data_IF_947695614311
#
_entry.id   IF_947695614311
#
_cell.length_a   1.000
_cell.length_b   1.000
_cell.length_c   1.000
_cell.angle_alpha   90.00
_cell.angle_beta   90.00
_cell.angle_gamma   90.00
#
_symmetry.space_group_name_H-M   'P 1'
#
loop_
_entity.id
_entity.type
_entity.pdbx_description
1 polymer ?
#
# COMPACT_ATOMS: atom_id res chain seq x y z
N UNK A 1 11.28 -16.39 -13.39
CA UNK A 1 12.01 -15.24 -13.96
C UNK A 1 11.78 -13.78 -12.73
N UNK A 2 12.99 -13.12 -13.03
CA UNK A 2 12.79 -12.04 -11.97
C UNK A 2 11.72 -11.30 -11.57
N UNK A 3 10.91 -10.73 -12.42
CA UNK A 3 9.65 -10.56 -12.27
C UNK A 3 8.91 -11.11 -11.11
N UNK A 4 8.49 -12.28 -11.83
CA UNK A 4 7.65 -12.83 -10.84
C UNK A 4 8.11 -13.00 -9.48
N UNK A 5 8.94 -13.16 -9.09
CA UNK A 5 9.38 -13.47 -7.72
C UNK A 5 9.20 -11.96 -6.97
N UNK A 6 9.43 -11.34 -7.60
CA UNK A 6 9.40 -9.40 -7.69
C UNK A 6 7.74 -9.26 -6.87
N UNK A 7 6.56 -9.94 -7.99
CA UNK A 7 5.04 -9.71 -8.10
C UNK A 7 4.70 -10.51 -6.31
N UNK A 8 5.22 -11.80 -6.72
CA UNK A 8 4.94 -12.84 -5.49
C UNK A 8 5.63 -11.77 -4.03
N UNK A 9 6.56 -11.35 -4.27
CA UNK A 9 7.15 -10.79 -2.90
C UNK A 9 6.33 -9.66 -3.02
N UNK A 10 6.08 -8.81 -3.47
CA UNK A 10 5.24 -7.28 -2.99
C UNK A 10 3.82 -7.71 -3.02
N UNK A 11 2.80 -9.19 -3.39
CA UNK A 11 2.02 -9.26 -2.99
C UNK A 11 1.90 -9.96 -1.68
N UNK A 12 2.73 -10.32 -1.24
CA UNK A 12 3.05 -11.14 0.26
C UNK A 12 3.21 -9.69 1.29
N UNK A 13 3.50 -9.11 0.59
CA UNK A 13 3.99 -8.17 1.63
C UNK A 13 2.84 -7.20 1.86
N UNK A 14 1.93 -6.98 0.64
CA UNK A 14 0.51 -6.01 0.68
C UNK A 14 -0.68 -6.91 1.34
N UNK A 15 -0.55 -7.94 1.14
CA UNK A 15 -1.65 -9.13 2.20
C UNK A 15 -1.25 -9.09 3.41
N UNK A 16 0.15 -9.12 3.82
CA UNK A 16 0.69 -9.28 5.55
C UNK A 16 -0.08 -7.69 6.06
N UNK A 17 0.53 -7.09 5.16
CA UNK A 17 0.26 -5.10 5.97
C UNK A 17 -1.53 -5.10 5.93
N UNK A 18 -2.20 -5.55 4.71
CA UNK A 18 -3.86 -5.30 4.60
C UNK A 18 -4.53 -6.52 5.49
N UNK A 19 -4.16 -7.20 5.95
CA UNK A 19 -4.87 -8.74 6.99
C UNK A 19 -4.49 -8.26 7.84
N UNK A 20 -3.33 -7.18 8.81
CA UNK A 20 -3.12 -7.12 10.10
C UNK A 20 -4.33 -5.75 10.70
N UNK A 21 -4.29 -6.36 11.86
CA UNK A 21 -5.70 -6.10 12.66
C UNK A 21 -5.25 -4.66 12.56
N UNK A 22 -4.33 -3.92 13.20
CA UNK A 22 -3.17 -2.69 13.18
C UNK A 22 -3.77 -2.01 12.18
N UNK A 23 -3.77 -2.35 11.14
CA UNK A 23 -4.07 -1.56 9.84
C UNK A 23 -5.50 -1.29 9.46
N UNK A 24 -6.32 -2.55 10.10
CA UNK A 24 -7.75 -2.73 10.13
C UNK A 24 -8.02 -1.41 11.06
N UNK A 25 -7.60 -1.30 12.14
CA UNK A 25 -7.93 -0.23 12.92
C UNK A 25 -7.50 1.08 12.44
N UNK A 26 -6.14 1.34 12.31
CA UNK A 26 -6.02 2.71 11.86
C UNK A 26 -6.55 3.16 10.09
N UNK A 27 -7.59 2.00 9.53
CA UNK A 27 -8.41 2.81 8.19
C UNK A 27 -9.83 2.76 8.59
N UNK A 28 -10.26 2.56 10.22
CA UNK A 28 -11.14 3.44 10.98
C UNK A 28 -10.77 4.71 11.05
N UNK A 29 -9.89 4.35 12.09
CA UNK A 29 -10.13 6.00 13.44
C UNK A 29 -8.53 7.01 12.61
N UNK A 30 -7.95 6.36 11.75
CA UNK A 30 -6.92 6.88 11.26
C UNK A 30 -5.70 7.32 12.42
N UNK A 31 -5.20 6.73 13.43
CA UNK A 31 -4.97 7.35 14.54
C UNK A 31 -3.46 7.47 14.15
N UNK A 32 -2.61 8.90 14.80
CA UNK A 32 -1.39 9.10 14.38
C UNK A 32 -0.96 8.27 14.59
N UNK A 33 -0.99 7.48 16.09
CA UNK A 33 0.01 6.34 16.73
C UNK A 33 0.43 5.41 15.54
N UNK A 34 -0.35 4.87 14.99
CA UNK A 34 -0.27 3.76 13.79
C UNK A 34 0.68 4.23 12.73
N UNK A 35 0.71 5.83 12.16
CA UNK A 35 1.77 6.18 11.25
C UNK A 35 2.96 6.28 12.33
N UNK A 36 2.91 6.99 13.11
CA UNK A 36 4.42 7.11 14.02
C UNK A 36 4.78 5.48 14.44
N UNK A 37 4.23 4.59 14.28
CA UNK A 37 5.26 3.04 14.98
C UNK A 37 5.38 2.45 13.05
N UNK A 38 4.85 2.79 12.52
CA UNK A 38 4.51 1.94 11.24
C UNK A 38 5.14 2.30 10.11
N UNK A 39 4.73 3.86 9.84
CA UNK A 39 5.48 4.56 8.69
C UNK A 39 6.88 5.00 8.82
N UNK A 40 7.61 3.93 8.41
CA UNK A 40 9.27 3.83 8.91
C UNK A 40 10.18 3.75 7.73
N UNK A 41 11.00 4.85 7.28
CA UNK A 41 12.26 4.35 6.14
C UNK A 41 12.92 2.86 6.20
N UNK A 42 12.99 2.65 7.89
CA UNK A 42 13.47 1.31 7.78
C UNK A 42 12.43 0.12 7.14
N UNK A 43 11.45 0.38 7.29
CA UNK A 43 10.12 -1.09 6.58
C UNK A 43 10.23 -0.18 4.68
N UNK A 44 10.51 0.27 4.18
CA UNK A 44 10.74 0.82 3.17
C UNK A 44 12.41 -0.33 2.43
N UNK A 45 13.12 0.06 3.12
CA UNK A 45 14.52 -0.77 3.53
C UNK A 45 13.98 -2.18 3.34
N UNK A 46 13.46 -2.46 4.24
CA UNK A 46 13.27 -4.00 4.50
C UNK A 46 12.81 -5.14 3.29
N UNK A 47 11.82 -4.18 3.04
CA UNK A 47 10.69 -4.58 1.96
C UNK A 47 11.51 -4.10 0.51
N UNK A 48 12.96 -3.81 0.18
CA UNK A 48 13.31 -3.24 -0.83
C UNK A 48 12.36 -2.28 -1.67
N UNK A 49 11.58 -1.75 -1.37
CA UNK A 49 9.99 -0.81 -1.71
C UNK A 49 10.22 0.86 -1.82
N UNK A 50 9.89 1.35 -2.98
CA UNK A 50 10.63 2.98 -2.72
C UNK A 50 9.08 3.95 -1.74
N UNK A 51 7.74 3.48 -1.76
CA UNK A 51 6.62 3.58 -1.41
C UNK A 51 5.82 2.49 -0.76
N UNK A 52 5.00 3.28 0.15
CA UNK A 52 4.57 2.79 1.12
C UNK A 52 3.38 3.76 0.93
N UNK A 53 1.91 2.94 0.88
CA UNK A 53 0.75 3.88 1.18
C UNK A 53 -0.69 3.08 1.47
N UNK A 54 -1.50 3.68 2.47
CA UNK A 54 -2.86 3.26 2.72
C UNK A 54 -3.63 4.34 2.57
N UNK A 55 -4.94 4.02 1.84
CA UNK A 55 -5.78 4.75 1.13
C UNK A 55 -7.52 4.09 1.79
N UNK A 56 -7.96 5.11 1.91
CA UNK A 56 -9.05 5.09 2.32
C UNK A 56 -10.18 5.39 0.94
N UNK A 57 -10.98 4.55 0.72
CA UNK A 57 -11.59 4.50 -0.65
C UNK A 57 -13.00 5.98 -0.40
N UNK A 58 -13.21 5.88 0.51
CA UNK A 58 -14.70 6.51 0.29
C UNK A 58 -14.21 8.37 0.41
N UNK A 59 -13.41 8.55 1.06
CA UNK A 59 -13.11 10.13 1.19
C UNK A 59 -11.48 10.39 0.45
N UNK A 60 -10.57 9.88 -0.13
CA UNK A 60 -9.70 9.78 -0.71
C UNK A 60 -8.94 10.34 0.19
N UNK A 61 -8.58 9.34 1.66
CA UNK A 61 -7.89 10.20 2.55
C UNK A 61 -6.70 9.14 2.29
N UNK A 62 -5.35 9.56 2.46
CA UNK A 62 -4.09 8.84 2.32
C UNK A 62 -3.31 8.92 3.34
N UNK A 63 -2.68 7.98 4.06
CA UNK A 63 -1.44 7.83 4.33
C UNK A 63 -0.10 7.36 3.57
N UNK A 64 0.82 8.50 3.46
CA UNK A 64 2.10 7.41 2.43
C UNK A 64 3.37 8.00 3.15
N UNK A 65 4.28 7.08 2.97
CA UNK A 65 5.52 6.84 3.10
C UNK A 65 6.02 6.90 1.88
N UNK A 66 6.95 7.77 1.30
CA UNK A 66 8.41 7.95 0.37
C UNK A 66 9.15 7.57 1.05
N UNK A 67 10.04 6.53 0.27
CA UNK A 67 11.94 7.02 0.84
C UNK A 67 12.62 7.76 -0.02
N UNK A 68 12.80 8.32 1.01
CA UNK A 68 13.92 9.88 0.71
C UNK A 68 15.16 9.83 -0.82
N UNK A 69 15.38 8.21 -1.17
CA UNK A 69 16.46 7.75 -1.36
C UNK A 69 15.71 7.96 -3.04
N UNK A 70 14.24 8.29 -3.11
CA UNK A 70 13.24 7.56 -4.29
C UNK A 70 13.20 8.82 -5.41
N UNK A 71 13.32 8.05 -6.33
CA UNK A 71 12.73 10.03 -7.81
C UNK A 71 11.38 9.97 -8.00
N UNK A 72 10.45 8.64 -6.84
CA UNK A 72 8.79 9.28 -7.51
C UNK A 72 8.07 10.53 -6.96
N UNK A 73 7.44 10.96 -7.49
CA UNK A 73 6.68 12.01 -7.16
C UNK A 73 5.72 11.26 -6.38
N UNK A 74 4.85 11.75 -5.52
CA UNK A 74 3.32 11.49 -5.23
C UNK A 74 2.47 11.92 -6.04
N UNK A 75 2.32 12.16 -6.92
CA UNK A 75 1.41 12.46 -8.62
C UNK A 75 1.17 11.51 -8.73
N UNK A 76 1.87 10.23 -8.86
CA UNK A 76 1.92 8.85 -8.92
C UNK A 76 0.73 8.14 -8.32
N UNK A 77 0.25 8.69 -7.56
CA UNK A 77 -0.73 8.57 -6.09
C UNK A 77 -2.35 8.23 -7.12
N UNK A 78 -2.24 9.64 -7.36
CA UNK A 78 -3.36 10.32 -8.23
C UNK A 78 -3.34 9.30 -9.54
N UNK A 79 -2.60 8.94 -10.16
CA UNK A 79 -2.70 8.21 -11.58
C UNK A 79 -3.00 6.32 -11.44
N UNK A 80 -2.55 5.81 -10.39
CA UNK A 80 -2.87 4.47 -10.06
C UNK A 80 -4.15 3.96 -10.42
N UNK A 81 -4.42 3.47 -11.65
CA UNK A 81 -5.62 2.67 -12.08
C UNK A 81 -6.35 2.41 -11.24
N UNK A 82 -7.86 2.71 -11.45
CA UNK A 82 -8.77 1.99 -10.31
C UNK A 82 -9.09 0.63 -10.20
N UNK A 83 -8.36 -0.09 -11.01
CA UNK A 83 -8.38 -1.69 -10.98
C UNK A 83 -7.54 -2.52 -10.61
N UNK A 84 -6.46 -1.89 -9.81
CA UNK A 84 -5.54 -1.86 -8.96
C UNK A 84 -6.01 -2.29 -7.46
N UNK A 85 -7.42 -1.51 -6.96
CA UNK A 85 -8.34 -1.40 -6.17
C UNK A 85 -8.88 -2.37 -5.25
N UNK A 86 -9.42 -3.14 -6.21
CA UNK A 86 -10.44 -4.34 -5.91
C UNK A 86 -10.01 -5.74 -5.76
N UNK A 87 -9.05 -5.86 -5.75
CA UNK A 87 -8.01 -7.25 -4.93
C UNK A 87 -6.90 -7.21 -4.40
N UNK A 88 -6.50 -8.23 -4.16
CA UNK A 88 -5.10 -8.66 -3.90
C UNK A 88 -4.04 -9.36 -5.04
N UNK A 89 -2.79 -8.25 -4.99
CA UNK A 89 -2.10 -8.72 -6.11
C UNK A 89 -0.89 -8.01 -6.20
N UNK A 90 -0.63 -8.16 -7.47
CA UNK A 90 1.35 -7.49 -7.89
C UNK A 90 0.77 -7.13 -9.37
N UNK A 91 1.37 -5.98 -9.63
CA UNK A 91 1.38 -5.95 -10.99
C UNK A 91 2.33 -4.83 -11.66
N UNK A 92 2.48 -4.14 -12.53
CA UNK A 92 3.21 -3.23 -13.66
C UNK A 92 2.25 -2.15 -13.49
N UNK A 93 2.01 -0.66 -13.39
CA UNK A 93 1.67 0.25 -14.03
C UNK A 93 3.04 1.21 -14.77
N UNK A 94 2.51 1.47 -15.86
CA UNK A 94 3.33 2.69 -16.23
C UNK A 94 2.81 3.86 -16.38
N UNK A 95 3.34 5.01 -15.74
CA UNK A 95 2.76 6.56 -15.01
C UNK A 95 3.94 7.52 -15.78
N UNK A 96 4.06 8.07 -16.81
CA UNK A 96 4.41 9.06 -17.48
C UNK A 96 5.55 8.59 -18.34
N UNK A 97 5.73 7.13 -18.38
CA UNK A 97 6.66 6.27 -18.99
C UNK A 97 7.53 5.80 -18.17
N UNK A 98 7.38 5.55 -16.45
CA UNK A 98 8.23 5.07 -15.67
C UNK A 98 7.25 3.77 -15.46
N UNK A 99 7.92 2.50 -15.86
CA UNK A 99 7.30 1.21 -15.04
C UNK A 99 7.20 1.33 -13.21
N UNK A 100 6.48 0.86 -12.88
CA UNK A 100 5.93 0.94 -11.61
C UNK A 100 5.75 -0.25 -11.08
N UNK A 101 6.58 -1.52 -10.06
CA UNK A 101 6.09 -2.68 -9.81
C UNK A 101 5.59 -2.13 -8.50
N UNK A 102 3.88 -2.50 -8.39
CA UNK A 102 3.26 -2.63 -7.27
C UNK A 102 2.84 -3.82 -6.51
N UNK A 103 3.43 -4.10 -5.36
CA UNK A 103 2.04 -4.98 -4.79
C UNK A 103 0.74 -4.77 -4.19
N UNK A 104 -0.57 -4.63 -3.81
CA UNK A 104 -1.66 -4.18 -3.69
C UNK A 104 -2.42 -5.39 -3.00
N UNK A 105 -3.52 -4.68 -1.53
CA UNK A 105 -4.26 -5.88 -1.10
C UNK A 105 -5.23 -4.85 -0.24
N UNK A 106 -6.38 -5.60 -0.20
CA UNK A 106 -7.62 -5.10 0.67
C UNK A 106 -7.22 -4.99 1.82
N UNK A 107 -7.60 -3.94 3.02
CA UNK A 107 -7.44 -4.10 3.55
C UNK A 107 -8.96 -4.45 4.74
N UNK A 108 -8.61 -5.58 5.28
CA UNK A 108 -9.97 -6.55 5.85
C UNK A 108 -9.67 -6.96 7.35
N UNK A 109 -10.72 -6.98 8.50
CA UNK A 109 -10.52 -7.08 9.67
C UNK A 109 -10.41 -8.88 9.33
N UNK A 110 -9.93 -9.70 10.99
CA UNK A 110 -9.32 -10.79 10.69
C UNK A 110 -11.30 -11.86 10.97
N UNK A 111 -12.45 -11.16 10.96
CA UNK A 111 -13.12 -11.64 10.60
C UNK A 111 -13.55 -11.54 9.07
N UNK A 112 -13.00 -11.14 8.48
CA UNK A 112 -12.91 -11.04 7.02
C UNK A 112 -13.98 -9.81 6.73
N UNK A 113 -14.73 -8.78 7.42
CA UNK A 113 -15.13 -7.54 7.48
C UNK A 113 -14.34 -6.46 6.69
N UNK A 114 -15.14 -5.59 6.25
CA UNK A 114 -14.19 -4.45 5.91
C UNK A 114 -14.46 -3.14 7.04
N UNK A 115 -13.38 -2.65 7.06
CA UNK A 115 -13.63 -1.07 7.89
C UNK A 115 -15.34 -0.46 7.73
N UNK A 116 -15.48 -0.70 8.87
CA UNK A 116 -16.77 -0.11 8.54
C UNK A 116 -16.78 1.62 8.05
N UNK A 117 -18.25 1.45 7.52
CA UNK A 117 -18.37 2.73 6.65
C UNK A 117 -18.88 3.45 7.50
N UNK A 118 -18.10 4.73 7.46
CA UNK A 118 -18.81 5.61 8.59
C UNK A 118 -19.43 6.90 7.75
#
# INVERSE_FOLDING_TARGET
MIVEQDFARFESIATDWGFWDDTYEFAQDRNQRYIDSNFKEIWLEKYGADLLNVRSWNDGWDATLISEQSSLDLKVLERMPDNFRQDTGAGIVVIDGNPLLLGFSKIKGSDGQRPSEG
#
